data_IF_827909771139
#
_entry.id   IF_827909771139
#
_cell.length_a   1.000
_cell.length_b   1.000
_cell.length_c   1.000
_cell.angle_alpha   90.00
_cell.angle_beta   90.00
_cell.angle_gamma   90.00
#
_symmetry.space_group_name_H-M   'P 1'
#
loop_
_entity.id
_entity.type
_entity.pdbx_description
1 polymer ?
#
# COMPACT_ATOMS: atom_id res chain seq x y z
N UNK A 1 1.99 3.47 -14.48
CA UNK A 1 2.13 2.18 -13.66
C UNK A 1 3.32 2.14 -12.98
N UNK A 2 3.72 1.93 -11.65
CA UNK A 2 4.61 2.23 -11.02
C UNK A 2 5.95 1.49 -10.46
N UNK A 3 5.12 0.19 -10.45
CA UNK A 3 6.61 -1.05 -10.36
C UNK A 3 5.89 -2.25 -10.72
N UNK A 4 6.03 -2.62 -12.46
CA UNK A 4 5.70 -3.82 -12.65
C UNK A 4 7.07 -4.60 -13.11
N UNK A 5 7.10 -5.62 -13.73
CA UNK A 5 7.94 -6.77 -15.04
C UNK A 5 6.78 -6.57 -16.08
N UNK A 6 7.40 -7.00 -17.54
CA UNK A 6 6.27 -7.52 -18.57
C UNK A 6 5.74 -8.72 -18.69
N UNK A 7 6.55 -9.41 -17.61
CA UNK A 7 6.05 -10.54 -17.69
C UNK A 7 5.18 -11.29 -16.61
N UNK A 8 4.61 -10.05 -15.31
CA UNK A 8 3.93 -10.61 -14.29
C UNK A 8 3.98 -9.04 -13.47
N UNK A 9 2.89 -8.76 -12.72
CA UNK A 9 2.16 -8.11 -12.12
C UNK A 9 3.28 -7.45 -10.84
N UNK A 10 4.54 -8.03 -10.56
CA UNK A 10 5.39 -7.74 -9.27
C UNK A 10 6.36 -8.14 -10.17
N UNK A 11 7.43 -7.65 -9.96
CA UNK A 11 8.83 -7.56 -10.56
C UNK A 11 9.68 -8.69 -9.68
N UNK A 12 9.68 -9.53 -10.85
CA UNK A 12 10.72 -10.84 -10.12
C UNK A 12 12.17 -10.54 -10.19
N UNK A 13 12.73 -11.41 -9.38
CA UNK A 13 14.40 -11.22 -9.16
C UNK A 13 15.12 -11.10 -11.20
N UNK A 14 16.13 -11.14 -11.70
CA UNK A 14 16.64 -10.62 -13.13
C UNK A 14 15.64 -9.96 -14.08
N UNK A 15 14.47 -9.59 -13.70
CA UNK A 15 13.49 -8.98 -14.56
C UNK A 15 14.11 -7.38 -14.24
N UNK A 16 13.87 -6.66 -15.05
CA UNK A 16 13.88 -5.24 -15.43
C UNK A 16 12.42 -4.40 -14.88
N UNK A 17 12.58 -4.06 -13.78
CA UNK A 17 11.03 -3.15 -13.13
C UNK A 17 10.79 -2.30 -14.34
N UNK A 18 9.70 -1.60 -14.71
CA UNK A 18 9.47 -0.87 -15.27
C UNK A 18 8.42 0.01 -14.14
N UNK A 19 9.00 1.50 -14.44
CA UNK A 19 8.50 2.44 -13.66
C UNK A 19 9.43 3.76 -13.21
N UNK A 20 8.72 4.92 -12.97
CA UNK A 20 9.42 6.43 -13.03
C UNK A 20 10.25 6.30 -11.55
N UNK A 21 9.89 5.48 -10.44
CA UNK A 21 10.40 5.55 -9.53
C UNK A 21 12.01 4.50 -9.33
N UNK A 22 11.51 3.45 -10.14
CA UNK A 22 12.53 2.62 -10.28
C UNK A 22 14.21 3.22 -10.49
N UNK A 23 14.65 3.61 -11.38
CA UNK A 23 15.95 4.41 -11.34
C UNK A 23 16.17 4.86 -10.26
N UNK A 24 15.49 5.43 -9.41
CA UNK A 24 15.92 5.93 -8.43
C UNK A 24 16.27 4.69 -7.21
N UNK A 25 15.26 3.99 -7.16
CA UNK A 25 15.69 2.85 -5.60
C UNK A 25 16.53 1.95 -6.28
N UNK A 26 16.91 1.41 -7.38
CA UNK A 26 17.85 1.18 -8.04
C UNK A 26 19.43 1.17 -7.50
N UNK A 27 19.56 2.39 -7.91
CA UNK A 27 20.81 3.50 -7.63
C UNK A 27 21.13 3.66 -5.94
N UNK A 28 20.22 3.96 -5.41
CA UNK A 28 20.48 3.77 -3.81
C UNK A 28 20.14 2.32 -3.68
N UNK A 29 19.88 1.10 -3.82
CA UNK A 29 19.99 -0.06 -3.73
C UNK A 29 19.07 -0.17 -2.38
N UNK A 30 18.13 0.41 -2.55
CA UNK A 30 16.93 0.73 -1.39
C UNK A 30 15.26 -0.66 -1.51
N UNK A 31 15.86 -0.74 -3.15
CA UNK A 31 14.32 -1.66 -3.24
C UNK A 31 14.04 -2.77 -2.63
N UNK A 32 14.57 -3.26 -1.75
CA UNK A 32 13.71 -4.14 -0.99
C UNK A 32 14.28 -4.28 0.39
N UNK A 33 13.03 -4.15 1.09
CA UNK A 33 13.57 -4.56 2.59
C UNK A 33 13.90 -6.00 2.85
N UNK A 34 15.30 -5.93 4.12
CA UNK A 34 15.33 -7.09 4.49
C UNK A 34 14.45 -8.17 5.36
N UNK A 35 13.74 -7.47 6.10
CA UNK A 35 12.69 -7.66 7.05
C UNK A 35 11.50 -8.76 6.07
N UNK A 36 11.49 -8.11 4.99
CA UNK A 36 9.93 -8.59 3.91
C UNK A 36 11.16 -9.44 3.46
N UNK A 37 12.20 -9.70 2.50
CA UNK A 37 13.12 -10.60 2.15
C UNK A 37 13.03 -11.68 2.87
N UNK A 38 13.38 -11.69 4.43
CA UNK A 38 13.41 -12.72 5.51
C UNK A 38 11.87 -13.78 5.49
N UNK A 39 11.39 -12.71 5.42
CA UNK A 39 9.58 -13.20 5.72
C UNK A 39 8.82 -13.71 4.14
N UNK A 40 9.46 -13.23 2.77
CA UNK A 40 8.93 -14.61 1.80
C UNK A 40 9.82 -14.89 1.78
N UNK A 41 10.92 -15.99 2.03
CA UNK A 41 11.90 -17.04 2.19
C UNK A 41 10.19 -17.90 1.92
N UNK A 42 10.23 -19.03 1.23
CA UNK A 42 10.00 -19.93 0.83
C UNK A 42 8.01 -19.89 1.09
N UNK A 43 7.76 -18.45 0.48
CA UNK A 43 6.40 -18.17 -0.88
C UNK A 43 6.48 -18.08 -1.56
N UNK A 44 5.37 -17.98 -2.42
CA UNK A 44 5.52 -17.63 -3.23
C UNK A 44 5.86 -15.91 -3.87
N UNK A 45 6.20 -15.34 -3.56
CA UNK A 45 6.85 -14.06 -3.05
C UNK A 45 8.51 -13.93 -3.51
N UNK A 46 9.20 -15.26 -2.83
CA UNK A 46 10.64 -15.56 -2.47
C UNK A 46 11.32 -14.99 -4.11
N UNK A 47 10.38 -14.72 -4.76
CA UNK A 47 11.44 -14.19 -6.17
C UNK A 47 11.08 -12.83 -6.39
N UNK A 48 10.36 -12.01 -5.77
CA UNK A 48 10.43 -10.41 -6.20
C UNK A 48 11.63 -9.89 -5.64
N UNK A 49 11.63 -9.18 -6.79
CA UNK A 49 13.42 -7.83 -6.19
C UNK A 49 12.82 -6.57 -5.66
N UNK A 50 11.20 -6.07 -5.44
CA UNK A 50 10.75 -4.97 -4.81
C UNK A 50 9.84 -5.64 -3.64
N UNK A 51 9.92 -4.66 -2.58
CA UNK A 51 9.37 -5.12 -1.46
C UNK A 51 8.14 -4.12 -1.16
N UNK A 52 7.98 -3.18 -2.17
CA UNK A 52 6.98 -1.75 -2.05
C UNK A 52 6.01 -1.98 -2.68
N UNK A 53 4.96 -1.46 -2.04
CA UNK A 53 3.25 -1.57 -3.26
C UNK A 53 3.14 -0.27 -2.69
N UNK A 54 2.40 0.25 -4.32
CA UNK A 54 2.20 1.86 -4.26
C UNK A 54 1.09 2.02 -4.62
N UNK A 55 0.64 3.45 -3.54
CA UNK A 55 -1.06 3.69 -3.31
C UNK A 55 -1.83 3.90 -4.47
N UNK A 56 -2.44 3.21 -5.01
CA UNK A 56 -3.56 3.36 -6.27
C UNK A 56 -4.37 4.08 -6.49
N UNK A 57 -4.88 4.93 -5.71
CA UNK A 57 -5.71 6.48 -5.64
C UNK A 57 -4.88 7.69 -6.04
N UNK A 58 -3.55 7.81 -6.00
CA UNK A 58 -2.36 8.84 -5.89
C UNK A 58 -1.98 8.33 -7.95
N UNK A 59 -1.23 9.54 -8.46
CA UNK A 59 -0.77 9.26 -9.80
C UNK A 59 -1.10 8.69 -10.73
N UNK A 60 -2.04 7.61 -10.67
CA UNK A 60 -2.78 7.18 -11.73
C UNK A 60 -2.90 7.95 -12.95
N UNK A 61 -2.32 8.17 -14.26
CA UNK A 61 -2.65 8.95 -15.23
C UNK A 61 -3.53 9.10 -15.74
N UNK A 62 -4.42 7.98 -15.84
CA UNK A 62 -6.05 7.59 -16.22
C UNK A 62 -6.91 7.85 -15.26
N UNK A 63 -6.52 8.02 -14.21
CA UNK A 63 -7.59 8.85 -12.78
C UNK A 63 -8.69 7.33 -12.61
N UNK A 64 -8.50 6.36 -13.43
CA UNK A 64 -9.03 5.14 -12.70
C UNK A 64 -8.60 4.91 -12.05
N UNK A 65 -9.75 3.48 -10.78
CA UNK A 65 -9.19 3.41 -9.71
C UNK A 65 -9.89 2.00 -10.01
N UNK A 66 -9.43 1.13 -8.77
CA UNK A 66 -9.18 -0.57 -9.38
C UNK A 66 -10.17 -0.72 -7.67
N UNK A 67 -11.08 -0.03 -7.52
CA UNK A 67 -12.13 -0.16 -6.93
C UNK A 67 -13.70 0.16 -6.73
N UNK A 68 -14.25 -0.95 -8.05
CA UNK A 68 -15.63 -0.38 -8.45
C UNK A 68 -16.89 -0.51 -6.95
N UNK A 69 -16.31 -1.01 -5.98
CA UNK A 69 -17.30 -0.85 -5.09
C UNK A 69 -17.16 0.33 -3.92
N UNK A 70 -16.37 1.26 -4.43
CA UNK A 70 -16.15 2.86 -3.83
C UNK A 70 -17.75 3.74 -4.55
N UNK A 71 -18.34 2.89 -5.85
CA UNK A 71 -19.57 3.53 -6.33
C UNK A 71 -18.58 4.28 -8.03
N UNK A 72 -19.90 4.92 -8.59
CA UNK A 72 -19.77 5.29 -9.76
C UNK A 72 -19.17 6.32 -9.55
N UNK A 73 -17.98 6.70 -10.76
CA UNK A 73 -17.10 7.84 -11.23
C UNK A 73 -16.25 8.53 -10.01
N UNK A 74 -16.26 7.63 -9.31
CA UNK A 74 -14.82 7.65 -8.36
C UNK A 74 -13.30 7.85 -9.20
N UNK A 75 -12.62 8.44 -8.94
CA UNK A 75 -11.09 9.22 -9.45
C UNK A 75 -10.15 9.26 -8.94
N UNK A 76 -9.15 8.28 -9.15
CA UNK A 76 -7.59 8.51 -8.64
C UNK A 76 -7.53 9.91 -8.11
N UNK A 77 -6.19 11.10 -7.62
CA UNK A 77 -5.65 12.02 -8.67
C UNK A 77 -4.88 11.87 -8.68
N UNK A 78 -4.27 12.81 -10.38
CA UNK A 78 -3.61 12.99 -10.86
C UNK A 78 -2.18 13.83 -10.83
N UNK A 79 -1.99 14.79 -10.18
CA UNK A 79 -1.28 15.90 -9.59
C UNK A 79 -1.04 15.74 -7.90
N UNK A 80 0.12 15.97 -7.47
CA UNK A 80 0.19 16.20 -6.13
C UNK A 80 -0.87 17.52 -6.01
N UNK A 81 -1.24 18.47 -6.61
CA UNK A 81 -2.37 19.62 -6.34
C UNK A 81 -3.87 19.19 -6.04
N UNK A 82 -3.98 18.04 -6.66
CA UNK A 82 -5.36 17.76 -5.93
C UNK A 82 -5.50 16.87 -4.71
N UNK A 83 -4.17 16.63 -3.97
CA UNK A 83 -4.11 15.83 -2.70
C UNK A 83 -4.42 16.78 -1.69
N UNK A 84 -5.71 16.43 -0.67
CA UNK A 84 -5.87 17.59 0.10
C UNK A 84 -4.98 17.54 1.41
N UNK A 85 -4.44 16.67 1.82
CA UNK A 85 -3.37 16.87 2.63
C UNK A 85 -2.26 16.22 2.43
N UNK A 86 -1.11 16.39 1.72
CA UNK A 86 -0.08 15.62 0.90
C UNK A 86 1.05 14.45 2.44
N UNK A 87 0.52 15.44 3.83
CA UNK A 87 1.14 14.69 4.81
C UNK A 87 0.79 14.12 5.48
N UNK A 88 -0.07 13.29 5.18
CA UNK A 88 -1.51 12.27 5.44
C UNK A 88 -1.46 11.52 4.20
N UNK A 89 -1.29 11.31 2.86
CA UNK A 89 -1.60 10.45 2.07
C UNK A 89 -0.56 9.92 1.65
N UNK A 90 -0.83 8.48 1.63
CA UNK A 90 0.36 7.37 1.93
C UNK A 90 0.96 7.75 0.27
N UNK A 91 2.57 7.97 -0.43
CA UNK A 91 2.54 7.31 -1.95
C UNK A 91 2.60 5.85 -2.12
N UNK A 92 3.78 5.36 -0.93
CA UNK A 92 4.43 4.11 -1.24
C UNK A 92 4.72 3.19 0.19
N UNK A 93 4.29 2.03 0.69
CA UNK A 93 4.18 1.07 1.50
C UNK A 93 5.17 -0.46 1.75
N UNK A 94 4.77 -0.91 2.27
CA UNK A 94 5.36 -2.43 2.57
C UNK A 94 3.46 -3.10 2.70
N UNK A 95 3.47 -4.39 2.14
CA UNK A 95 2.23 -5.34 2.72
C UNK A 95 3.48 -6.41 3.26
N UNK A 96 2.59 -7.57 4.23
CA UNK A 96 2.36 -8.56 4.75
C UNK A 96 2.65 -9.41 3.09
N UNK A 97 3.11 -10.85 3.62
CA UNK A 97 3.30 -12.02 2.84
C UNK A 97 2.27 -12.80 3.01
N UNK A 98 1.19 -12.57 4.21
CA UNK A 98 0.45 -13.13 4.93
C UNK A 98 -0.94 -12.44 4.92
N UNK A 99 -2.07 -13.25 4.89
CA UNK A 99 -3.38 -12.60 5.15
C UNK A 99 -3.63 -12.29 6.72
N UNK A 100 -4.21 -11.26 7.17
CA UNK A 100 -4.68 -11.19 8.64
C UNK A 100 -5.97 -11.24 9.17
N UNK A 101 -6.64 -12.12 9.64
CA UNK A 101 -8.18 -11.87 9.69
C UNK A 101 -8.75 -10.98 10.21
N UNK A 102 -9.98 -10.37 9.89
CA UNK A 102 -10.73 -9.04 9.99
C UNK A 102 -9.36 -7.87 9.67
N UNK A 103 -8.24 -8.21 9.42
CA UNK A 103 -7.76 -6.67 8.82
C UNK A 103 -7.26 -6.84 7.59
N UNK A 104 -6.80 -7.96 6.57
CA UNK A 104 -6.68 -8.04 5.40
C UNK A 104 -6.70 -9.32 4.64
N UNK A 105 -7.37 -9.37 3.54
CA UNK A 105 -7.76 -10.48 3.12
C UNK A 105 -6.79 -10.92 1.80
N UNK A 106 -5.82 -10.08 1.22
CA UNK A 106 -5.07 -9.94 0.22
C UNK A 106 -3.39 -9.84 0.82
N UNK A 107 -2.20 -10.54 0.89
CA UNK A 107 -1.07 -10.56 1.01
C UNK A 107 -0.42 -9.98 0.11
N UNK A 108 1.18 -9.49 -0.01
CA UNK A 108 1.81 -8.69 -1.34
C UNK A 108 1.18 -8.63 -2.15
N UNK A 109 0.16 -7.80 -2.87
CA UNK A 109 -0.28 -8.15 -4.22
C UNK A 109 -0.01 -6.80 -5.45
N UNK A 110 1.29 -7.69 -6.43
CA UNK A 110 0.82 -6.77 -7.64
C UNK A 110 1.87 -5.61 -7.38
N UNK A 111 2.80 -5.40 -6.50
CA UNK A 111 3.03 -3.70 -6.08
C UNK A 111 2.08 -3.01 -6.04
N UNK A 112 0.79 -3.09 -5.66
CA UNK A 112 -0.64 -2.16 -5.82
C UNK A 112 -1.45 -2.37 -4.42
N UNK A 113 -1.32 -0.69 -4.26
CA UNK A 113 -1.73 -0.61 -2.62
C UNK A 113 -3.24 -0.16 -2.42
N UNK A 114 -4.27 -0.89 -2.73
CA UNK A 114 -5.47 -0.34 -2.74
C UNK A 114 -6.16 -0.58 -0.92
N UNK A 115 -6.32 -0.30 -0.51
CA UNK A 115 -6.52 0.05 1.35
C UNK A 115 -7.96 -0.43 1.22
N UNK A 116 -8.37 -1.54 1.70
CA UNK A 116 -9.86 -1.46 2.69
C UNK A 116 -10.34 -0.72 3.28
N UNK A 117 -11.84 -0.83 3.50
CA UNK A 117 -12.29 -0.16 4.65
C UNK A 117 -13.32 -1.37 5.56
N UNK A 118 -13.70 -0.94 6.81
CA UNK A 118 -14.57 -1.89 7.16
C UNK A 118 -15.52 -2.75 6.83
N UNK A 119 -16.15 -2.68 5.30
CA UNK A 119 -17.06 -3.17 4.60
C UNK A 119 -16.17 -4.11 3.91
N UNK A 120 -15.02 -3.89 3.60
CA UNK A 120 -14.34 -4.47 2.42
C UNK A 120 -13.15 -4.39 2.64
N UNK A 121 -12.06 -5.77 3.27
CA UNK A 121 -11.04 -6.56 3.27
C UNK A 121 -10.38 -6.23 1.83
N UNK A 122 -8.99 -6.16 1.72
CA UNK A 122 -8.52 -6.48 0.97
C UNK A 122 -7.04 -6.39 1.23
N UNK A 123 -6.20 -4.90 0.71
CA UNK A 123 -4.82 -4.65 1.28
C UNK A 123 -4.85 -4.11 2.54
N UNK A 124 -3.85 -4.19 2.91
CA UNK A 124 -2.83 -2.80 3.88
C UNK A 124 -2.08 -3.09 4.22
N UNK A 125 -1.34 -1.92 4.49
CA UNK A 125 0.01 -1.92 4.70
C UNK A 125 0.79 -2.62 6.54
N UNK A 126 1.83 -3.25 5.91
CA UNK A 126 2.42 -3.77 6.33
C UNK A 126 2.62 -3.86 7.72
N UNK A 127 2.43 -5.31 8.84
CA UNK A 127 2.54 -5.41 10.25
C UNK A 127 3.79 -5.68 10.91
N UNK A 128 4.84 -5.80 9.59
CA UNK A 128 6.25 -6.63 10.55
C UNK A 128 7.25 -6.17 11.30
N UNK A 129 7.01 -4.68 11.30
CA UNK A 129 8.24 -3.73 11.68
C UNK A 129 7.97 -3.59 13.45
N UNK A 130 9.03 -3.81 14.13
CA UNK A 130 8.85 -3.32 15.14
C UNK A 130 7.82 -4.07 16.05
N UNK A 131 7.16 -5.37 15.76
CA UNK A 131 6.50 -6.44 16.22
C UNK A 131 6.58 -7.09 17.57
N UNK A 132 6.36 -7.10 18.36
CA UNK A 132 6.97 -7.79 20.25
C UNK A 132 6.33 -9.29 19.89
N UNK A 133 6.34 -9.99 18.62
CA UNK A 133 6.22 -11.39 18.97
C UNK A 133 5.40 -11.89 17.91
N UNK A 134 4.35 -11.07 18.01
CA UNK A 134 3.06 -10.82 16.96
C UNK A 134 3.34 -10.21 15.58
N UNK A 135 3.69 -10.75 14.95
CA UNK A 135 3.93 -10.35 13.41
C UNK A 135 2.72 -9.64 12.42
N UNK A 136 1.41 -9.63 13.48
CA UNK A 136 0.25 -9.18 13.06
C UNK A 136 -0.13 -7.71 13.91
N UNK A 137 1.17 -7.22 14.55
CA UNK A 137 0.76 -5.96 15.72
C UNK A 137 1.95 -4.50 15.60
N UNK A 138 2.79 -5.27 14.94
CA UNK A 138 4.00 -4.49 14.52
C UNK A 138 3.19 -2.60 13.68
N UNK A 139 4.10 -2.69 12.42
CA UNK A 139 4.16 -1.46 11.56
C UNK A 139 4.27 -1.57 10.24
N UNK A 140 4.53 -0.77 9.23
CA UNK A 140 5.32 0.06 8.60
C UNK A 140 5.99 0.80 8.49
N UNK A 141 6.97 0.93 7.78
CA UNK A 141 7.47 2.19 7.14
C UNK A 141 6.43 2.81 5.92
N UNK A 142 5.95 4.41 6.48
CA UNK A 142 4.81 4.62 5.46
C UNK A 142 5.94 5.81 4.89
N UNK A 143 5.61 6.18 3.23
CA UNK A 143 6.31 7.39 2.70
C UNK A 143 5.07 8.08 2.86
N UNK A 144 4.86 9.48 2.93
CA UNK A 144 3.90 10.29 2.79
C UNK A 144 3.82 11.33 1.06
N UNK A 145 3.14 12.03 0.82
CA UNK A 145 2.81 12.96 -0.48
C UNK A 145 4.12 13.48 -0.14
N UNK A 146 3.90 14.27 0.28
CA UNK A 146 5.25 15.82 0.86
C UNK A 146 6.59 14.90 1.01
N UNK A 147 6.87 13.53 1.03
CA UNK A 147 8.10 13.13 0.70
C UNK A 147 8.49 12.94 2.64
N UNK A 148 7.85 13.03 3.34
CA UNK A 148 8.34 12.27 4.58
C UNK A 148 7.76 10.83 4.72
N UNK A 149 8.85 10.55 5.95
CA UNK A 149 8.38 8.82 6.25
C UNK A 149 8.29 8.95 7.99
N UNK A 150 7.06 8.13 8.09
CA UNK A 150 6.82 7.53 9.84
C UNK A 150 6.50 5.81 9.49
N UNK A 151 6.59 5.48 10.57
CA UNK A 151 6.48 4.36 10.83
C UNK A 151 5.12 4.05 11.82
N UNK A 152 4.44 3.43 11.20
CA UNK A 152 2.93 3.68 11.16
C UNK A 152 2.20 2.30 11.79
N UNK A 153 1.67 2.47 12.94
CA UNK A 153 1.25 0.91 13.51
C UNK A 153 0.30 0.48 12.73
N UNK A 154 -0.42 -0.83 13.09
CA UNK A 154 -1.60 -1.10 12.61
C UNK A 154 -2.80 -0.60 13.20
N UNK A 155 -3.59 0.03 12.80
CA UNK A 155 -5.04 0.21 13.52
C UNK A 155 -5.87 -0.28 13.23
N UNK A 156 -6.81 -0.76 14.09
CA UNK A 156 -7.95 -1.17 14.88
C UNK A 156 -9.28 -1.26 13.65
N UNK A 157 -9.37 0.18 13.57
CA UNK A 157 -10.16 1.05 12.76
C UNK A 157 -9.81 1.03 11.55
N UNK A 158 -10.46 -0.12 10.58
CA UNK A 158 -10.01 0.10 9.40
C UNK A 158 -10.47 1.43 8.06
N UNK A 159 -11.35 1.66 8.59
CA UNK A 159 -11.90 3.60 7.89
C UNK A 159 -10.21 4.25 8.40
N UNK A 160 -10.22 4.49 9.63
CA UNK A 160 -8.50 4.82 9.76
C UNK A 160 -7.77 4.72 8.48
N UNK A 161 -7.66 3.37 8.17
CA UNK A 161 -6.51 2.65 7.46
C UNK A 161 -6.29 3.36 6.06
N UNK A 162 -7.76 2.97 5.56
CA UNK A 162 -8.50 3.91 4.19
C UNK A 162 -8.16 5.36 4.32
N UNK A 163 -8.22 5.85 5.57
CA UNK A 163 -8.04 7.27 5.55
C UNK A 163 -6.67 8.03 5.09
N UNK A 164 -5.68 7.14 5.57
CA UNK A 164 -3.79 7.22 5.03
C UNK A 164 -4.19 7.13 3.70
N UNK A 165 -4.77 6.41 3.12
CA UNK A 165 -4.34 6.25 0.94
C UNK A 165 -5.51 7.06 -0.04
N UNK A 166 -6.70 7.29 1.16
CA UNK A 166 -7.80 8.32 0.28
C UNK A 166 -6.94 9.89 0.33
N UNK A 167 -6.98 10.21 -1.02
CA UNK A 167 -6.30 11.62 -1.66
C UNK A 167 -7.58 12.94 -1.20
N UNK A 168 -8.59 12.51 -1.43
CA UNK A 168 -9.53 13.72 -1.04
C UNK A 168 -9.93 14.15 0.15
N UNK A 169 -11.01 14.93 0.13
CA UNK A 169 -11.19 16.01 1.29
C UNK A 169 -12.26 14.81 2.20
N UNK A 170 -13.46 14.66 1.34
CA UNK A 170 -14.65 13.67 1.34
C UNK A 170 -14.00 12.29 1.13
N UNK A 171 -14.85 11.90 1.70
CA UNK A 171 -14.78 9.77 1.67
C UNK A 171 -15.52 9.58 0.67
N UNK A 172 -15.35 8.81 0.14
CA UNK A 172 -16.05 8.55 -1.47
C UNK A 172 -17.41 7.41 -1.04
N UNK A 173 -17.45 7.12 0.63
CA UNK A 173 -18.24 6.19 1.12
C UNK A 173 -19.05 7.25 2.39
N UNK A 174 -20.10 6.68 2.79
CA UNK A 174 -20.31 7.32 4.73
C UNK A 174 -19.86 5.96 5.60
N UNK A 175 -18.50 6.71 6.32
CA UNK A 175 -17.98 6.09 7.48
C UNK A 175 -18.87 5.07 7.87
N UNK A 176 -18.78 3.93 8.34
CA UNK A 176 -19.34 3.13 9.47
C UNK A 176 -19.24 3.69 10.86
N UNK A 177 -20.33 4.00 11.36
CA UNK A 177 -20.75 4.29 12.54
C UNK A 177 -20.40 3.43 13.65
N UNK A 178 -18.84 3.40 13.85
CA UNK A 178 -18.68 3.17 15.00
C UNK A 178 -19.13 3.41 16.32
N UNK A 179 -20.39 2.99 17.18
CA UNK A 179 -20.95 3.21 18.34
C UNK A 179 -19.97 3.77 19.35
N UNK A 180 -19.28 4.69 19.97
CA UNK A 180 -18.74 4.89 21.00
C UNK A 180 -19.18 4.07 22.45
N UNK A 181 -18.45 2.38 22.60
CA UNK A 181 -19.01 2.11 23.49
C UNK A 181 -17.93 2.64 24.86
#
# INVERSE_FOLDING_TARGET
EWLKSQSHEWVRRGEQPDGVFWPYLKDLDVHMCPKFSMLAKNTQWADTAVSYVMNSYVGNPKGEVWNSWLGSGINAVTTETEVYNTAKVVVFTEENTWAIEGYSDAPFNDTHFTVGNQARLIDNYATFHNASGNLDEGGANIVFVDGHVDLFRRVKNLDEGFRLVWPKKELPYAPTTIGRG
#
